data_IF_197363352419
#
_entry.id   IF_197363352419
#
_cell.length_a   1.000
_cell.length_b   1.000
_cell.length_c   1.000
_cell.angle_alpha   90.00
_cell.angle_beta   90.00
_cell.angle_gamma   90.00
#
_symmetry.space_group_name_H-M   'P 1'
#
loop_
_entity.id
_entity.type
_entity.pdbx_description
1 polymer ?
#
# COMPACT_ATOMS: atom_id res chain seq x y z
N UNK A 1 8.51 0.16 12.06
CA UNK A 1 7.28 -0.54 11.14
C UNK A 1 7.03 0.17 10.03
N UNK A 2 8.35 1.46 9.36
CA UNK A 2 7.57 1.69 8.11
C UNK A 2 7.72 0.55 6.82
N UNK A 3 8.92 -0.14 7.06
CA UNK A 3 9.30 -1.24 6.30
C UNK A 3 8.19 -1.99 5.18
N UNK A 4 7.50 -3.07 6.20
CA UNK A 4 6.52 -3.48 6.06
C UNK A 4 5.09 -2.61 5.86
N UNK A 5 4.97 -1.54 5.75
CA UNK A 5 3.75 -0.95 5.00
C UNK A 5 3.99 -0.72 3.95
N UNK A 6 5.55 -0.25 3.20
CA UNK A 6 6.00 0.64 2.06
C UNK A 6 5.99 -0.64 1.28
N UNK A 7 6.37 -1.50 1.64
CA UNK A 7 6.67 -2.94 1.02
C UNK A 7 5.13 -3.59 0.53
N UNK A 8 4.02 -3.72 1.52
CA UNK A 8 2.50 -3.93 1.48
C UNK A 8 2.00 -3.13 0.57
N UNK A 9 2.15 -1.74 0.32
CA UNK A 9 1.54 -0.67 -0.52
C UNK A 9 2.20 -0.89 -1.44
N UNK A 10 3.31 -0.92 -1.92
CA UNK A 10 3.88 -1.11 -3.56
C UNK A 10 3.59 -2.80 -4.06
N UNK A 11 3.29 -3.28 -3.38
CA UNK A 11 2.80 -5.16 -3.74
C UNK A 11 1.38 -4.59 -3.97
N UNK A 12 0.13 -4.05 -3.22
CA UNK A 12 -1.17 -3.57 -3.60
C UNK A 12 -0.86 -2.92 -5.08
N UNK A 13 -0.28 -1.93 -5.14
CA UNK A 13 -0.48 -1.27 -6.42
C UNK A 13 0.06 -1.64 -7.28
N UNK A 14 1.52 -1.94 -7.28
CA UNK A 14 2.27 -3.10 -8.75
C UNK A 14 0.91 -4.43 -8.87
N UNK A 15 0.07 -5.25 -7.96
CA UNK A 15 -0.46 -5.85 -8.36
C UNK A 15 -2.00 -5.37 -9.34
N UNK A 16 -2.51 -4.23 -8.92
CA UNK A 16 -3.34 -3.75 -9.78
C UNK A 16 -2.91 -2.83 -11.15
N UNK A 17 -1.83 -2.65 -11.11
CA UNK A 17 -0.99 -1.93 -12.14
C UNK A 17 -0.92 -3.18 -13.78
N UNK A 18 -0.71 -4.32 -12.84
CA UNK A 18 -0.27 -5.54 -14.04
C UNK A 18 -1.74 -6.05 -13.97
N UNK A 19 -3.23 -6.01 -13.22
CA UNK A 19 -4.59 -6.07 -13.83
C UNK A 19 -4.89 -5.41 -14.88
N UNK A 20 -4.98 -4.30 -14.66
CA UNK A 20 -4.93 -2.78 -14.80
C UNK A 20 -4.41 -2.94 -16.36
N UNK A 21 -3.22 -3.53 -17.00
CA UNK A 21 -2.86 -3.52 -17.83
C UNK A 21 -2.79 -4.81 -18.75
N UNK A 22 -3.15 -5.74 -18.04
CA UNK A 22 -3.75 -7.12 -18.81
C UNK A 22 -5.32 -6.67 -19.44
N UNK A 23 -5.44 -5.98 -18.57
CA UNK A 23 -7.38 -5.57 -19.25
C UNK A 23 -7.09 -4.80 -20.21
N UNK A 24 -6.28 -3.69 -20.39
CA UNK A 24 -6.15 -2.94 -21.11
C UNK A 24 -5.43 -3.37 -22.57
N UNK A 25 -4.03 -4.20 -22.51
CA UNK A 25 -3.82 -5.15 -23.73
C UNK A 25 -4.17 -6.35 -24.02
N UNK A 26 -5.31 -6.58 -23.46
CA UNK A 26 -6.07 -8.17 -23.72
C UNK A 26 -5.30 -9.09 -24.33
N UNK A 27 -4.30 -8.60 -23.34
CA UNK A 27 -3.36 -10.15 -23.21
C UNK A 27 -3.88 -11.54 -22.91
N UNK A 28 -3.45 -12.82 -23.09
CA UNK A 28 -4.19 -14.22 -22.42
C UNK A 28 -3.21 -14.49 -21.21
N UNK A 29 -4.72 -14.44 -20.08
CA UNK A 29 -4.52 -15.08 -19.11
C UNK A 29 -3.89 -16.07 -18.76
N UNK A 30 -2.07 -16.28 -18.39
CA UNK A 30 -1.86 -17.27 -18.25
C UNK A 30 -1.23 -17.55 -16.22
N UNK A 31 -2.23 -18.78 -15.99
CA UNK A 31 -2.24 -18.85 -15.22
C UNK A 31 -1.12 -18.87 -13.70
N UNK A 32 -0.40 -19.83 -15.04
CA UNK A 32 1.18 -20.03 -13.86
C UNK A 32 2.08 -19.18 -13.45
N UNK A 33 2.00 -17.84 -14.42
CA UNK A 33 3.43 -16.67 -13.87
C UNK A 33 2.06 -16.13 -12.68
N UNK A 34 0.79 -16.13 -12.79
CA UNK A 34 0.03 -15.53 -11.75
C UNK A 34 0.24 -16.05 -10.21
N UNK A 35 0.46 -17.00 -9.87
CA UNK A 35 0.85 -18.17 -8.74
C UNK A 35 1.99 -17.78 -7.98
N UNK A 36 3.13 -17.69 -9.40
CA UNK A 36 4.54 -17.14 -8.67
C UNK A 36 4.54 -16.19 -8.33
N UNK A 37 3.99 -15.46 -8.70
CA UNK A 37 4.08 -13.52 -8.83
C UNK A 37 3.30 -13.27 -8.09
N UNK A 38 2.05 -13.63 -7.38
CA UNK A 38 1.36 -13.99 -6.26
C UNK A 38 1.92 -14.08 -4.76
N UNK A 39 2.39 -15.24 -4.50
CA UNK A 39 3.52 -16.15 -3.62
C UNK A 39 4.46 -14.74 -3.49
N UNK A 40 4.98 -14.46 -4.08
CA UNK A 40 6.00 -13.37 -4.20
C UNK A 40 5.95 -12.17 -3.36
N UNK A 41 4.79 -11.62 -4.30
CA UNK A 41 4.05 -10.46 -3.45
C UNK A 41 3.61 -10.42 -1.99
N UNK A 42 3.20 -11.92 -1.50
CA UNK A 42 2.49 -12.21 -0.62
C UNK A 42 4.15 -12.12 0.43
N UNK A 43 4.97 -12.69 0.29
CA UNK A 43 6.39 -12.72 0.53
C UNK A 43 7.41 -12.20 1.06
N UNK A 44 7.44 -11.35 0.26
CA UNK A 44 8.06 -9.82 0.18
C UNK A 44 8.00 -8.91 1.47
N UNK A 45 6.62 -8.56 1.76
CA UNK A 45 6.45 -7.81 3.08
C UNK A 45 7.08 -8.37 4.58
N UNK A 46 6.41 -9.95 4.45
CA UNK A 46 6.92 -10.64 4.91
C UNK A 46 8.92 -10.95 5.66
N UNK A 47 9.08 -10.89 4.23
CA UNK A 47 10.77 -11.26 4.58
C UNK A 47 11.54 -9.99 4.46
N UNK A 48 10.56 -8.70 4.13
CA UNK A 48 11.73 -7.49 4.74
C UNK A 48 11.57 -7.09 5.90
N UNK A 49 9.99 -7.51 6.37
CA UNK A 49 9.78 -7.60 8.15
C UNK A 49 10.67 -7.96 8.98
N UNK A 50 11.04 -9.35 8.97
CA UNK A 50 12.19 -10.30 9.05
C UNK A 50 13.28 -10.12 9.13
N UNK A 51 14.08 -9.52 7.92
CA UNK A 51 15.45 -8.99 7.57
C UNK A 51 15.86 -7.50 8.58
N UNK A 52 13.96 -6.72 8.70
CA UNK A 52 14.76 -5.45 9.30
C UNK A 52 14.25 -5.95 11.12
N UNK A 53 13.71 -7.04 11.55
CA UNK A 53 13.94 -7.51 12.88
C UNK A 53 14.81 -7.96 13.43
N UNK A 54 15.74 -8.92 12.67
CA UNK A 54 17.21 -9.15 12.61
C UNK A 54 18.04 -8.16 12.77
N UNK A 55 17.85 -7.11 12.06
CA UNK A 55 19.02 -6.38 11.87
C UNK A 55 18.91 -5.46 13.34
N UNK A 56 17.45 -4.70 13.39
CA UNK A 56 17.57 -4.39 14.81
C UNK A 56 17.77 -5.28 16.42
N UNK A 57 17.37 -6.16 15.98
CA UNK A 57 18.08 -7.47 17.37
C UNK A 57 19.11 -7.38 17.61
N UNK A 58 20.37 -7.64 16.07
CA UNK A 58 21.67 -7.95 16.43
C UNK A 58 22.35 -6.57 16.27
N UNK A 59 21.81 -5.36 16.45
CA UNK A 59 22.51 -4.44 16.37
C UNK A 59 22.55 -3.55 18.27
N UNK A 60 20.68 -4.27 18.52
CA UNK A 60 20.57 -3.69 19.65
C UNK A 60 21.27 -4.14 21.14
N UNK A 61 22.65 -3.65 21.01
CA UNK A 61 22.87 -3.68 22.43
C UNK A 61 21.99 -3.06 23.64
N UNK A 62 21.33 -3.87 24.60
CA UNK A 62 20.77 -3.13 26.00
C UNK A 62 21.22 -2.31 26.38
N UNK A 63 22.43 -1.21 26.28
CA UNK A 63 23.30 0.00 26.41
C UNK A 63 22.67 1.00 25.60
N UNK A 64 22.13 0.55 24.40
CA UNK A 64 21.73 1.43 23.19
C UNK A 64 20.42 1.57 23.08
N UNK A 65 19.66 1.50 23.84
CA UNK A 65 17.83 1.68 23.88
C UNK A 65 17.90 2.82 24.26
N UNK A 66 18.01 4.06 24.18
CA UNK A 66 17.01 5.40 24.56
C UNK A 66 15.57 5.36 24.55
N UNK A 67 14.83 6.20 25.32
CA UNK A 67 13.58 6.69 25.13
C UNK A 67 13.60 8.16 24.91
N UNK A 68 14.52 9.14 25.02
CA UNK A 68 14.61 10.05 25.48
C UNK A 68 14.06 10.93 23.83
N UNK A 69 14.39 10.02 22.48
CA UNK A 69 14.14 10.71 21.33
C UNK A 69 12.59 10.58 20.89
N UNK A 70 11.49 9.74 21.58
CA UNK A 70 10.55 8.88 21.86
C UNK A 70 9.68 8.74 22.25
N UNK A 71 8.91 9.68 23.34
CA UNK A 71 7.65 9.25 24.41
C UNK A 71 7.26 7.76 24.45
N UNK A 72 6.56 7.49 23.26
CA UNK A 72 5.57 6.52 23.44
C UNK A 72 6.23 4.95 23.29
N UNK A 73 7.43 5.25 22.57
CA UNK A 73 8.15 3.91 22.13
C UNK A 73 9.56 3.73 22.53
N UNK A 74 10.31 2.77 23.15
CA UNK A 74 11.98 2.24 23.11
C UNK A 74 12.36 2.25 21.53
N UNK A 75 13.33 3.11 21.41
CA UNK A 75 14.25 3.41 19.95
C UNK A 75 15.22 2.44 19.96
N UNK A 76 16.17 2.08 19.18
CA UNK A 76 17.18 1.84 19.47
C UNK A 76 17.90 3.05 18.64
N UNK A 77 18.64 3.67 19.34
CA UNK A 77 19.79 4.91 19.36
C UNK A 77 20.81 4.42 18.53
N UNK A 78 20.44 4.53 16.82
CA UNK A 78 21.39 4.45 15.74
C UNK A 78 20.63 4.81 14.78
N UNK A 79 21.51 6.48 14.60
CA UNK A 79 21.36 7.20 13.45
C UNK A 79 21.54 6.70 11.67
N UNK A 80 22.67 5.43 11.78
CA UNK A 80 22.77 4.92 10.49
C UNK A 80 21.66 3.52 10.39
N UNK A 81 20.99 3.45 11.57
CA UNK A 81 19.41 2.60 11.28
C UNK A 81 18.38 3.12 10.99
N UNK A 82 18.15 4.05 11.51
CA UNK A 82 17.61 4.70 11.21
C UNK A 82 17.40 5.50 9.80
N UNK A 83 18.61 6.08 9.11
CA UNK A 83 18.68 6.35 8.05
C UNK A 83 18.87 5.46 6.62
N UNK A 84 19.16 4.16 7.34
CA UNK A 84 19.20 3.21 6.42
C UNK A 84 17.36 2.96 6.09
N UNK A 85 16.55 2.65 7.36
CA UNK A 85 15.58 2.57 7.31
C UNK A 85 14.57 3.87 6.40
N UNK A 86 14.61 4.70 6.28
CA UNK A 86 14.58 5.91 6.04
C UNK A 86 14.71 6.17 4.11
N UNK A 87 15.82 5.89 3.95
CA UNK A 87 16.40 5.78 2.80
C UNK A 87 15.24 4.83 1.74
N UNK A 88 15.48 3.76 1.96
CA UNK A 88 14.37 2.50 2.16
C UNK A 88 12.96 2.52 1.46
N UNK A 89 12.53 3.00 2.57
CA UNK A 89 11.13 3.39 2.69
C UNK A 89 10.90 4.90 1.80
N UNK A 90 11.78 5.32 1.46
CA UNK A 90 11.71 6.70 0.73
C UNK A 90 12.02 6.03 -0.99
N UNK A 91 12.69 5.15 -1.18
CA UNK A 91 12.97 4.60 -2.33
C UNK A 91 11.83 3.30 -2.60
N UNK A 92 10.89 3.07 -1.97
CA UNK A 92 9.84 2.25 -1.94
C UNK A 92 8.67 3.23 -2.54
N UNK A 93 8.41 4.25 -1.76
CA UNK A 93 7.65 4.89 -2.22
C UNK A 93 7.09 5.88 -3.38
N UNK A 94 8.94 6.18 -3.78
CA UNK A 94 9.23 6.98 -5.04
C UNK A 94 8.73 5.92 -6.21
N UNK A 95 8.94 4.69 -5.87
CA UNK A 95 9.02 4.06 -6.91
C UNK A 95 7.02 3.41 -7.16
N UNK A 96 6.16 3.43 -5.72
CA UNK A 96 4.70 3.55 -5.92
C UNK A 96 4.12 4.24 -6.04
N UNK A 97 4.83 5.64 -6.67
CA UNK A 97 4.39 6.77 -6.45
C UNK A 97 4.51 7.08 -8.52
N UNK A 98 5.60 6.30 -8.97
CA UNK A 98 5.77 5.96 -10.20
C UNK A 98 4.56 5.27 -11.14
N UNK A 99 4.78 3.97 -10.40
CA UNK A 99 3.97 3.05 -10.88
C UNK A 99 2.00 3.30 -11.18
N UNK A 100 1.64 4.23 -9.38
CA UNK A 100 0.17 4.86 -9.37
C UNK A 100 -0.11 6.00 -10.70
N UNK A 101 0.96 6.88 -11.03
CA UNK A 101 1.00 7.55 -11.66
C UNK A 101 0.73 7.21 -13.10
N UNK A 102 1.66 5.89 -13.60
CA UNK A 102 0.91 5.21 -14.67
C UNK A 102 -0.08 4.47 -14.61
N UNK A 103 -0.69 4.23 -13.55
CA UNK A 103 -1.81 3.45 -13.47
C UNK A 103 -2.91 4.29 -13.37
N UNK A 104 -2.64 5.59 -12.90
CA UNK A 104 -3.97 6.70 -13.50
C UNK A 104 -4.00 6.67 -14.99
N UNK A 105 -2.98 7.00 -15.34
CA UNK A 105 -2.85 7.35 -16.87
C UNK A 105 -3.54 6.60 -18.01
N UNK A 106 -3.22 4.76 -17.77
CA UNK A 106 -3.87 3.78 -18.09
C UNK A 106 -5.41 3.91 -17.89
N UNK A 107 -5.80 4.24 -16.49
CA UNK A 107 -7.41 4.14 -16.37
C UNK A 107 -8.01 5.47 -17.15
N UNK A 108 -7.13 6.45 -17.23
CA UNK A 108 -7.38 7.67 -17.75
C UNK A 108 -7.88 7.48 -19.33
N UNK A 109 -6.78 6.65 -19.72
CA UNK A 109 -7.03 6.58 -21.31
C UNK A 109 -7.75 5.97 -21.58
N UNK A 110 -8.68 4.81 -20.96
CA UNK A 110 -9.13 3.38 -21.10
C UNK A 110 -10.47 4.58 -20.52
N UNK A 111 -10.51 5.17 -19.37
CA UNK A 111 -11.81 5.71 -19.65
C UNK A 111 -12.23 6.74 -21.04
N UNK A 112 -11.46 7.46 -21.09
CA UNK A 112 -11.73 8.39 -22.62
C UNK A 112 -12.02 7.37 -23.96
N UNK A 113 -11.79 6.25 -24.15
CA UNK A 113 -12.35 5.72 -25.19
C UNK A 113 -13.10 4.73 -24.70
N UNK A 114 -13.62 4.24 -23.91
CA UNK A 114 -15.08 4.07 -23.33
C UNK A 114 -16.14 5.08 -23.44
N UNK A 115 -15.62 6.06 -23.23
CA UNK A 115 -16.81 7.69 -23.28
C UNK A 115 -16.74 7.79 -24.78
N UNK A 116 -15.97 7.84 -25.60
CA UNK A 116 -16.05 8.12 -26.93
C UNK A 116 -16.70 7.11 -27.90
N UNK A 117 -16.79 5.38 -27.42
CA UNK A 117 -17.26 4.45 -28.18
C UNK A 117 -18.45 4.21 -27.30
N UNK A 118 -19.74 4.57 -27.60
CA UNK A 118 -21.18 4.35 -27.17
C UNK A 118 -21.76 3.02 -27.21
N UNK A 119 -20.79 2.35 -27.09
CA UNK A 119 -21.44 0.90 -27.19
C UNK A 119 -21.04 -0.01 -26.01
N UNK A 120 -22.22 -0.16 -25.56
CA UNK A 120 -22.89 -1.47 -24.46
C UNK A 120 -21.60 -2.45 -24.33
N UNK A 121 -21.28 -2.44 -22.77
CA UNK A 121 -21.24 -4.17 -21.89
C UNK A 121 -19.82 -3.68 -21.07
N UNK A 122 -18.95 -2.83 -21.56
CA UNK A 122 -17.95 -2.54 -20.47
C UNK A 122 -18.40 -1.43 -19.15
N UNK A 123 -19.43 -2.67 -18.04
CA UNK A 123 -20.19 -1.93 -17.13
C UNK A 123 -19.20 -1.10 -16.43
N UNK A 124 -19.25 0.63 -16.38
CA UNK A 124 -19.14 1.45 -15.27
C UNK A 124 -18.85 0.66 -13.85
N UNK A 125 -19.56 -0.74 -13.66
CA UNK A 125 -19.00 -1.85 -12.13
C UNK A 125 -17.43 -2.33 -12.53
N UNK A 126 -16.85 -2.33 -12.85
CA UNK A 126 -15.82 -2.99 -13.39
C UNK A 126 -14.71 -2.04 -13.75
N UNK A 127 -14.76 -0.83 -13.37
CA UNK A 127 -13.42 0.38 -13.06
C UNK A 127 -13.82 1.10 -11.76
N UNK A 128 -15.12 0.74 -11.16
CA UNK A 128 -15.36 1.45 -10.02
C UNK A 128 -13.96 0.89 -8.25
N UNK A 129 -13.41 -0.38 -8.99
CA UNK A 129 -12.86 -1.31 -8.10
C UNK A 129 -11.53 -0.88 -8.13
N UNK A 130 -11.09 -0.23 -9.53
CA UNK A 130 -9.51 0.00 -10.16
C UNK A 130 -9.24 1.18 -9.34
N UNK A 131 -10.69 1.82 -9.37
CA UNK A 131 -10.73 3.67 -8.87
C UNK A 131 -10.59 3.72 -7.23
N UNK A 132 -11.55 2.72 -6.34
CA UNK A 132 -11.30 2.45 -5.31
C UNK A 132 -10.22 2.05 -4.82
N UNK A 133 -9.22 1.10 -5.26
CA UNK A 133 -7.53 0.47 -4.94
C UNK A 133 -6.72 1.92 -5.38
N UNK A 134 -7.14 2.92 -6.22
CA UNK A 134 -6.02 4.11 -6.72
C UNK A 134 -6.43 4.99 -5.77
N UNK A 135 -7.54 5.21 -5.09
CA UNK A 135 -7.87 6.34 -4.03
C UNK A 135 -7.24 5.96 -2.99
N UNK A 136 -7.04 4.73 -2.26
CA UNK A 136 -6.39 4.17 -1.16
C UNK A 136 -5.10 3.93 -1.13
N UNK A 137 -4.50 3.62 -2.46
CA UNK A 137 -3.24 3.37 -2.88
C UNK A 137 -2.69 4.88 -2.41
N UNK A 138 -3.36 6.32 -3.09
CA UNK A 138 -3.17 7.83 -3.09
C UNK A 138 -2.91 8.15 -0.98
N UNK A 139 -3.98 7.92 -0.75
CA UNK A 139 -4.34 8.03 0.84
C UNK A 139 -3.06 7.28 1.44
N UNK A 140 -2.66 6.40 1.08
CA UNK A 140 -1.41 5.72 2.11
C UNK A 140 -0.04 6.66 1.67
N UNK A 141 0.07 6.47 0.93
CA UNK A 141 0.91 7.60 -0.02
C UNK A 141 1.43 8.64 0.55
N UNK A 142 0.04 9.41 0.79
CA UNK A 142 0.16 10.79 1.45
C UNK A 142 0.45 10.23 3.08
N UNK A 143 -0.48 9.56 3.69
CA UNK A 143 0.25 8.87 5.15
C UNK A 143 1.52 8.62 5.21
N UNK A 144 2.19 8.05 4.66
CA UNK A 144 3.89 7.33 4.71
C UNK A 144 4.37 8.66 4.58
N UNK A 145 3.95 9.68 3.30
CA UNK A 145 5.04 10.75 3.28
C UNK A 145 5.20 11.95 4.49
N UNK A 146 3.64 11.21 5.44
CA UNK A 146 3.78 12.58 6.59
C UNK A 146 4.75 11.55 7.57
N UNK A 147 4.28 10.41 7.68
CA UNK A 147 5.45 9.35 8.66
C UNK A 147 6.78 10.07 8.32
N UNK A 148 7.46 10.07 6.75
CA UNK A 148 8.85 10.31 6.75
C UNK A 148 9.22 11.68 7.00
N UNK A 149 8.27 12.78 7.10
CA UNK A 149 8.71 13.97 7.40
C UNK A 149 8.48 14.25 8.85
N UNK A 150 7.00 13.21 9.63
CA UNK A 150 7.61 13.30 11.29
C UNK A 150 9.08 12.92 11.91
N UNK A 151 9.31 11.80 10.56
CA UNK A 151 10.92 11.33 11.43
C UNK A 151 11.58 12.36 11.17
N UNK A 152 12.17 13.17 10.80
CA UNK A 152 13.00 14.29 10.15
C UNK A 152 12.95 15.46 11.10
N UNK A 153 11.53 15.59 11.77
CA UNK A 153 11.26 16.74 13.19
C UNK A 153 10.35 16.37 14.60
N UNK A 154 11.14 15.67 15.02
CA UNK A 154 10.94 14.84 15.92
C UNK A 154 9.75 15.30 17.51
N UNK A 155 10.10 16.76 17.70
CA UNK A 155 9.17 17.65 18.50
C UNK A 155 7.86 17.92 18.13
N UNK A 156 6.84 17.34 17.11
CA UNK A 156 5.97 17.55 17.03
C UNK A 156 5.15 16.37 17.58
N UNK A 157 4.30 16.23 18.34
CA UNK A 157 3.20 15.59 18.65
C UNK A 157 2.04 15.19 17.62
N UNK A 158 1.90 16.01 16.22
CA UNK A 158 0.84 16.26 15.49
C UNK A 158 1.12 14.72 14.63
N UNK A 159 1.79 14.22 13.88
CA UNK A 159 2.38 13.09 13.12
C UNK A 159 2.30 11.64 13.75
N UNK A 160 2.34 11.59 15.30
CA UNK A 160 2.61 10.33 15.70
C UNK A 160 0.95 10.40 16.21
N UNK A 161 -0.30 11.36 16.31
CA UNK A 161 -1.35 11.56 15.78
C UNK A 161 -1.84 11.02 14.67
N UNK A 162 -1.30 11.40 13.41
CA UNK A 162 -1.40 11.21 12.37
C UNK A 162 -1.36 9.28 12.40
N UNK A 163 -0.13 8.88 12.82
CA UNK A 163 0.35 7.96 12.20
C UNK A 163 -0.81 6.83 13.07
N UNK A 164 -1.56 7.30 14.19
CA UNK A 164 -2.09 6.32 14.77
C UNK A 164 -3.40 6.50 14.04
N UNK A 165 -3.97 7.83 13.54
CA UNK A 165 -4.91 7.89 12.90
C UNK A 165 -5.06 7.16 11.56
N UNK A 166 -3.73 6.57 10.75
CA UNK A 166 -3.35 6.43 10.03
C UNK A 166 -3.51 4.66 10.00
N UNK A 167 -3.51 4.08 11.42
CA UNK A 167 -3.49 2.87 11.74
C UNK A 167 -4.79 2.53 11.67
N UNK A 168 -6.05 4.01 11.88
CA UNK A 168 -7.84 3.56 11.47
C UNK A 168 -7.65 3.18 9.49
N UNK A 169 -6.54 3.34 8.92
CA UNK A 169 -6.60 2.68 7.91
C UNK A 169 -6.95 1.15 7.09
N UNK A 170 -7.07 0.37 8.95
CA UNK A 170 -8.01 -0.71 8.52
C UNK A 170 -9.53 -0.43 8.38
N UNK A 171 -10.31 0.56 9.26
CA UNK A 171 -11.16 0.95 8.74
C UNK A 171 -11.46 1.45 7.49
N UNK A 172 -10.37 2.42 7.27
CA UNK A 172 -10.51 2.57 5.40
C UNK A 172 -10.62 2.14 4.89
N UNK A 173 -10.25 1.19 4.63
CA UNK A 173 -9.89 -0.06 3.64
C UNK A 173 -11.28 -0.54 3.64
N UNK A 174 -11.69 -1.30 5.79
CA UNK A 174 -13.34 -2.16 5.20
C UNK A 174 -14.10 -0.90 5.16
N UNK A 175 -14.21 -0.03 5.04
CA UNK A 175 -14.71 1.02 4.16
C UNK A 175 -14.32 1.07 2.88
N UNK A 176 -13.61 1.00 2.15
CA UNK A 176 -13.65 1.10 0.82
C UNK A 176 -13.99 -0.14 -0.41
N UNK A 177 -13.24 -1.31 0.47
CA UNK A 177 -13.89 -2.60 -0.06
C UNK A 177 -15.13 -3.10 0.79
N UNK A 178 -15.29 -3.09 2.08
CA UNK A 178 -16.69 -3.99 2.15
C UNK A 178 -17.46 -3.16 1.89
N UNK A 179 -17.89 -1.82 1.62
CA UNK A 179 -19.00 -1.28 0.49
C UNK A 179 -19.02 -1.64 -1.17
N UNK A 180 -18.27 -2.56 -1.52
CA UNK A 180 -18.64 -3.66 -2.86
C UNK A 180 -19.85 -4.37 -2.58
N UNK A 181 -20.60 -4.23 -3.77
CA UNK A 181 -21.83 -4.60 -3.73
C UNK A 181 -22.22 -5.99 -3.75
N UNK A 182 -20.73 -6.79 -4.41
CA UNK A 182 -20.22 -8.44 -4.66
C UNK A 182 -20.08 -8.63 -3.23
N UNK A 183 -19.21 -8.06 -2.19
CA UNK A 183 -19.03 -8.40 -1.32
C UNK A 183 -20.30 -8.32 0.07
N UNK A 184 -21.20 -7.56 -0.24
CA UNK A 184 -22.18 -7.53 0.67
C UNK A 184 -23.07 -8.48 -0.34
N UNK A 185 -22.87 -8.84 -1.29
CA UNK A 185 -24.48 -9.67 -1.75
C UNK A 185 -23.49 -11.03 -1.15
N UNK A 186 -22.46 -11.51 -0.90
CA UNK A 186 -22.19 -12.68 -0.72
C UNK A 186 -21.98 -12.48 1.08
N UNK A 187 -22.06 -11.52 1.64
CA UNK A 187 -22.03 -11.55 3.14
C UNK A 187 -23.54 -11.78 3.53
N UNK A 188 -24.61 -11.30 2.42
CA UNK A 188 -26.05 -11.56 2.28
C UNK A 188 -26.79 -13.04 2.21
N UNK A 189 -25.18 -14.34 1.84
CA UNK A 189 -25.52 -15.25 1.57
C UNK A 189 -27.25 -16.19 2.01
N UNK A 190 -27.42 -15.66 3.28
CA UNK A 190 -28.48 -16.31 4.56
C UNK A 190 -29.59 -15.49 3.80
N UNK A 191 -29.89 -14.75 2.94
CA UNK A 191 -30.76 -13.82 2.22
C UNK A 191 -31.09 -14.26 0.98
N UNK A 192 -31.81 -15.98 0.93
CA UNK A 192 -32.56 -16.63 -0.40
C UNK A 192 -33.89 -15.95 -0.61
N UNK A 193 -33.83 -14.90 -1.54
CA UNK A 193 -35.45 -14.66 -2.34
C UNK A 193 -35.19 -14.95 -3.59
#
# INVERSE_FOLDING_TARGET
MPGISSVAVFTLVFQMFVVIRAAFYKQPYRENEHIVRSWMMIIAPYAVWIIFIVATVGIGKPVNVSRDRRFFYCSVESEALTDTLTMFAAMVLFATLILEAWTIILVYKRWISIARESSEMFTAAELNLPLRILAFGIYIMVAMSMSLLSMKSPESPIPDLIIASVESAATVVILIFATQPDIIQAIRFWRKE
#
